data_IF_200628165805
#
_entry.id   IF_200628165805
#
_cell.length_a   1.000
_cell.length_b   1.000
_cell.length_c   1.000
_cell.angle_alpha   90.00
_cell.angle_beta   90.00
_cell.angle_gamma   90.00
#
_symmetry.space_group_name_H-M   'P 1'
#
loop_
_entity.id
_entity.type
_entity.pdbx_description
1 polymer ?
#
# COMPACT_ATOMS: atom_id res chain seq x y z
N UNK A 1 -13.96 17.07 2.71
CA UNK A 1 -13.49 15.81 3.59
C UNK A 1 -15.28 15.40 4.53
N UNK A 2 -15.59 14.50 4.17
CA UNK A 2 -17.15 14.01 4.87
C UNK A 2 -17.17 12.51 5.24
N UNK A 3 -17.98 11.93 5.68
CA UNK A 3 -18.11 10.66 6.04
C UNK A 3 -18.28 10.03 5.18
N UNK A 4 -18.67 10.19 3.99
CA UNK A 4 -18.77 8.99 2.79
C UNK A 4 -16.71 8.95 2.41
N UNK A 5 -16.45 9.67 2.25
CA UNK A 5 -14.40 9.49 2.30
C UNK A 5 -14.16 8.89 2.81
N UNK A 6 -14.15 9.34 3.99
CA UNK A 6 -13.91 7.83 5.54
C UNK A 6 -14.77 6.30 5.27
N UNK A 7 -15.98 6.55 5.10
CA UNK A 7 -15.76 5.17 4.84
C UNK A 7 -15.65 4.48 3.60
N UNK A 8 -15.26 4.96 2.77
CA UNK A 8 -14.39 4.26 1.62
C UNK A 8 -12.89 4.14 2.04
N UNK A 9 -12.41 4.86 2.53
CA UNK A 9 -11.16 4.77 2.83
C UNK A 9 -10.78 3.72 4.12
N UNK A 10 -11.97 3.33 4.80
CA UNK A 10 -12.31 2.66 6.22
C UNK A 10 -12.10 1.29 5.20
N UNK A 11 -12.91 1.05 4.02
CA UNK A 11 -13.51 -0.29 3.34
C UNK A 11 -12.22 -0.46 2.39
N UNK A 12 -11.20 0.52 2.20
CA UNK A 12 -9.70 -0.07 1.53
C UNK A 12 -8.77 -0.16 2.32
N UNK A 13 -8.40 0.00 3.61
CA UNK A 13 -7.51 0.18 4.96
C UNK A 13 -8.50 -1.38 5.32
N UNK A 14 -9.76 -2.06 5.20
CA UNK A 14 -9.85 -3.48 6.06
C UNK A 14 -9.41 -4.06 4.59
N UNK A 15 -9.63 -3.99 3.18
CA UNK A 15 -9.13 -4.48 2.41
C UNK A 15 -7.97 -4.96 2.27
N UNK A 16 -7.50 -3.97 2.31
CA UNK A 16 -5.79 -4.04 2.43
C UNK A 16 -4.81 -5.05 3.46
N UNK A 17 -5.43 -4.38 4.64
CA UNK A 17 -4.90 -5.08 5.60
C UNK A 17 -5.36 -7.47 5.65
N UNK A 18 -6.34 -7.02 4.95
CA UNK A 18 -7.14 -8.56 4.70
C UNK A 18 -6.09 -9.01 4.01
N UNK A 19 -6.46 -8.83 2.61
CA UNK A 19 -5.40 -9.10 1.47
C UNK A 19 -4.12 -9.36 1.49
N UNK A 20 -3.23 -8.49 2.35
CA UNK A 20 -1.92 -8.57 2.71
C UNK A 20 -1.62 -9.74 4.34
N UNK A 21 -2.72 -10.47 4.60
CA UNK A 21 -2.69 -11.20 5.62
C UNK A 21 -1.76 -10.73 6.85
N UNK A 22 -1.54 -8.83 6.80
CA UNK A 22 -1.13 -8.39 8.24
C UNK A 22 -1.60 -9.11 9.51
N UNK A 23 -0.36 -9.74 10.47
CA UNK A 23 -0.41 -9.76 11.67
C UNK A 23 -0.40 -8.73 12.56
N UNK A 24 -1.68 -8.54 13.40
CA UNK A 24 -1.96 -8.05 14.38
C UNK A 24 -2.26 -6.44 14.10
N UNK A 25 -2.38 -5.02 14.88
CA UNK A 25 -2.60 -3.89 14.20
C UNK A 25 -1.99 -2.84 15.44
N UNK A 26 -0.79 -1.82 15.46
CA UNK A 26 -0.38 -1.71 16.34
C UNK A 26 -0.37 0.27 16.41
N UNK A 27 -0.32 1.06 17.11
CA UNK A 27 -0.19 2.54 16.76
C UNK A 27 1.17 2.96 17.47
N UNK A 28 1.96 2.02 17.72
CA UNK A 28 3.52 2.76 18.48
C UNK A 28 4.40 2.33 17.64
N UNK A 29 5.97 2.91 17.18
CA UNK A 29 6.75 2.47 16.47
C UNK A 29 8.02 2.33 16.79
N UNK A 30 8.02 3.04 18.10
CA UNK A 30 9.34 2.39 19.60
C UNK A 30 9.21 1.51 20.01
N UNK A 31 7.97 0.62 20.24
CA UNK A 31 7.62 -0.50 20.84
C UNK A 31 7.45 -1.76 19.73
N UNK A 32 8.49 -2.57 20.77
CA UNK A 32 8.14 -4.08 20.20
C UNK A 32 6.24 -4.22 20.29
N UNK A 33 5.97 -5.49 19.25
CA UNK A 33 4.50 -5.81 18.77
C UNK A 33 3.91 -6.50 20.45
N UNK A 34 4.68 -7.42 20.94
CA UNK A 34 4.63 -7.51 22.53
C UNK A 34 4.24 -7.02 23.55
N UNK A 35 4.99 -5.54 23.71
CA UNK A 35 5.13 -4.85 24.23
C UNK A 35 4.10 -3.64 24.56
N UNK A 36 3.04 -3.83 23.56
CA UNK A 36 1.79 -2.72 22.91
C UNK A 36 0.84 -3.38 22.86
N UNK A 37 -0.21 -2.70 23.41
CA UNK A 37 -1.73 -3.40 22.89
C UNK A 37 -1.87 -3.19 21.59
N UNK A 38 -2.83 -4.08 20.91
CA UNK A 38 -3.09 -3.89 19.66
C UNK A 38 -4.60 -3.15 19.60
N UNK A 39 -4.59 -2.23 18.48
CA UNK A 39 -5.23 -1.10 18.07
C UNK A 39 -6.49 -1.28 17.55
N UNK A 40 -7.92 -0.81 17.06
CA UNK A 40 -8.16 -0.93 15.78
C UNK A 40 -7.46 -0.54 14.87
N UNK A 41 -7.57 -1.62 13.32
CA UNK A 41 -7.58 -1.63 12.45
C UNK A 41 -8.31 -0.33 11.51
N UNK A 42 -8.50 1.23 11.90
CA UNK A 42 -9.59 2.08 11.40
C UNK A 42 -9.00 3.33 10.88
N UNK A 43 -9.55 3.90 10.51
CA UNK A 43 -9.21 5.26 9.71
C UNK A 43 -9.31 6.52 10.96
N UNK A 44 -9.85 6.02 12.25
CA UNK A 44 -9.95 6.70 13.61
C UNK A 44 -8.38 6.26 14.04
N UNK A 45 -7.82 5.49 14.02
CA UNK A 45 -6.93 4.97 14.89
C UNK A 45 -5.44 5.39 13.73
N UNK A 46 -5.67 5.25 12.57
CA UNK A 46 -4.73 5.84 11.63
C UNK A 46 -4.74 7.28 12.17
N UNK A 47 -5.64 7.80 12.43
CA UNK A 47 -5.47 9.24 12.29
C UNK A 47 -5.29 9.72 13.60
N UNK A 48 -5.61 8.83 14.95
CA UNK A 48 -4.86 9.28 15.78
C UNK A 48 -3.05 8.27 15.95
N UNK A 49 -2.80 8.04 15.17
CA UNK A 49 -1.41 7.23 15.45
C UNK A 49 -0.63 7.89 14.39
N UNK A 50 -1.14 8.29 13.29
CA UNK A 50 -0.62 8.72 12.18
C UNK A 50 -0.34 7.73 11.10
N UNK A 51 0.30 6.35 11.48
CA UNK A 51 0.64 5.20 11.45
C UNK A 51 -0.33 3.92 11.86
N UNK A 52 -0.44 2.81 11.00
CA UNK A 52 -0.80 1.48 12.02
C UNK A 52 0.41 0.69 10.91
N UNK A 53 1.06 -0.10 11.91
CA UNK A 53 1.72 -1.18 12.19
C UNK A 53 1.47 -2.67 11.99
N UNK A 54 2.08 -3.78 11.40
CA UNK A 54 1.50 -4.96 11.21
C UNK A 54 2.62 -5.42 11.10
N UNK A 55 2.46 -7.31 10.77
CA UNK A 55 3.39 -8.23 10.26
C UNK A 55 3.15 -8.92 8.86
N UNK A 56 3.94 -8.88 7.78
CA UNK A 56 3.13 -9.50 6.72
C UNK A 56 4.45 -10.32 6.54
N UNK A 57 3.52 -11.84 5.57
CA UNK A 57 4.75 -12.36 5.04
C UNK A 57 5.00 -12.36 3.84
N UNK A 58 6.64 -11.81 3.54
CA UNK A 58 7.43 -11.55 2.31
C UNK A 58 7.05 -12.96 1.31
N UNK A 59 7.24 -12.91 -0.13
CA UNK A 59 7.41 -14.14 -0.50
C UNK A 59 8.75 -14.68 -0.33
N UNK A 60 9.83 -14.25 0.30
CA UNK A 60 10.73 -15.03 0.73
C UNK A 60 10.34 -16.16 2.11
N UNK A 61 8.82 -15.99 2.06
CA UNK A 61 8.61 -16.56 3.75
C UNK A 61 9.01 -15.97 4.88
N UNK A 62 9.87 -14.73 4.88
CA UNK A 62 10.14 -14.20 6.08
C UNK A 62 9.19 -13.06 6.68
N UNK A 63 8.82 -13.07 7.96
CA UNK A 63 7.79 -12.33 8.64
C UNK A 63 8.41 -10.74 9.26
N UNK A 64 8.30 -9.62 8.12
CA UNK A 64 8.85 -8.95 8.31
C UNK A 64 7.46 -7.62 8.60
N UNK A 65 7.80 -6.08 9.33
CA UNK A 65 6.70 -5.84 9.86
C UNK A 65 6.62 -4.77 8.47
N UNK A 66 5.27 -4.29 8.44
CA UNK A 66 4.97 -3.27 7.34
C UNK A 66 3.74 -1.87 7.85
N UNK A 67 3.98 -1.20 7.58
CA UNK A 67 3.40 -0.11 7.57
C UNK A 67 1.96 0.68 7.18
N UNK A 68 1.04 1.23 7.25
CA UNK A 68 0.09 1.60 6.68
C UNK A 68 -0.17 3.24 6.72
N UNK A 69 0.00 3.87 6.08
CA UNK A 69 -0.65 5.92 6.39
C UNK A 69 -1.46 5.84 5.35
N UNK A 70 -2.43 6.94 5.82
CA UNK A 70 -3.57 7.79 4.92
C UNK A 70 -2.91 8.91 4.61
N UNK A 71 -2.96 9.67 3.37
CA UNK A 71 -2.68 10.49 2.81
C UNK A 71 -3.63 11.76 2.31
N UNK A 72 -3.94 12.94 2.86
CA UNK A 72 -5.19 13.55 2.75
C UNK A 72 -4.63 14.21 1.69
N UNK A 73 -5.59 14.36 0.59
CA UNK A 73 -5.38 14.92 -0.84
C UNK A 73 -5.66 16.40 -0.83
N UNK A 74 -6.80 16.44 -0.02
CA UNK A 74 -7.16 17.68 0.43
C UNK A 74 -8.12 18.03 -0.58
N UNK A 75 -9.23 19.28 -0.88
CA UNK A 75 -9.86 20.05 -1.69
C UNK A 75 -10.19 19.13 -3.09
N UNK A 76 -8.17 19.60 -3.62
CA UNK A 76 -8.06 18.71 -5.52
C UNK A 76 -7.14 17.63 -5.53
N UNK A 77 -6.93 17.15 -4.59
CA UNK A 77 -6.52 15.68 -4.89
C UNK A 77 -7.15 14.42 -4.01
N UNK A 78 -7.34 13.53 -4.81
CA UNK A 78 -7.53 12.14 -3.94
C UNK A 78 -6.82 11.60 -2.98
N UNK A 79 -7.76 11.44 -1.99
CA UNK A 79 -7.27 10.43 -0.88
C UNK A 79 -6.40 9.48 -0.63
N UNK A 80 -5.09 9.43 -0.35
CA UNK A 80 -4.27 7.65 -0.65
C UNK A 80 -3.99 7.08 0.58
N UNK A 81 -3.82 5.77 0.00
CA UNK A 81 -3.35 4.78 1.71
C UNK A 81 -2.69 4.00 1.09
N UNK A 82 -1.46 4.27 1.85
CA UNK A 82 -0.11 3.77 1.59
C UNK A 82 0.27 2.18 2.45
N UNK A 83 0.13 1.21 2.16
CA UNK A 83 0.71 0.43 2.46
C UNK A 83 1.92 -0.71 2.26
N UNK A 84 2.87 0.10 2.91
CA UNK A 84 4.43 -0.14 2.46
C UNK A 84 5.29 -1.38 3.48
N UNK A 85 6.06 -1.72 3.34
CA UNK A 85 7.26 -2.24 4.01
C UNK A 85 8.40 -1.49 4.51
N UNK A 86 8.93 -0.94 5.25
CA UNK A 86 9.96 -0.47 5.49
C UNK A 86 11.68 -1.03 5.19
N UNK A 87 12.46 0.06 4.64
CA UNK A 87 13.59 -0.06 3.80
C UNK A 87 14.25 -1.43 4.56
N UNK A 88 14.37 -0.89 5.81
CA UNK A 88 15.42 -1.71 7.07
C UNK A 88 14.49 -2.95 7.51
N UNK A 89 13.47 -3.40 6.90
CA UNK A 89 12.72 -4.90 7.31
C UNK A 89 13.22 -5.72 5.91
N UNK A 90 13.26 -4.94 4.91
CA UNK A 90 13.54 -5.18 4.03
C UNK A 90 15.25 -5.98 3.44
N UNK A 91 15.81 -5.49 4.06
CA UNK A 91 17.18 -5.54 4.83
C UNK A 91 17.19 -6.60 5.19
N UNK A 92 16.78 -6.98 6.52
CA UNK A 92 16.86 -7.31 7.34
C UNK A 92 16.38 -8.98 6.66
N UNK A 93 15.34 -9.26 6.15
CA UNK A 93 14.78 -9.97 5.12
C UNK A 93 15.52 -10.63 4.22
N UNK A 94 16.95 -10.23 3.88
CA UNK A 94 17.60 -10.43 2.43
C UNK A 94 17.04 -10.35 1.28
N UNK A 95 16.04 -8.97 1.13
CA UNK A 95 15.24 -8.61 -0.44
C UNK A 95 16.20 -7.75 -0.99
N UNK A 96 16.91 -8.25 -1.90
CA UNK A 96 17.56 -6.85 -2.67
C UNK A 96 16.33 -6.12 -2.96
N UNK A 97 16.12 -4.74 -2.75
CA UNK A 97 15.58 -3.28 -3.14
C UNK A 97 16.40 -2.80 -3.52
N UNK A 98 17.62 -2.72 -3.94
CA UNK A 98 18.54 -1.67 -4.70
C UNK A 98 19.28 -2.75 -5.63
N UNK A 99 19.45 -2.00 -7.04
CA UNK A 99 20.83 -2.75 -7.64
C UNK A 99 21.53 -1.35 -8.56
N UNK A 100 21.94 -0.26 -7.86
CA UNK A 100 22.11 0.87 -8.31
C UNK A 100 21.42 1.81 -9.59
N UNK A 101 20.17 1.02 -9.83
CA UNK A 101 19.52 2.07 -10.49
C UNK A 101 18.08 3.06 -9.86
N UNK A 102 17.77 3.99 -9.90
CA UNK A 102 17.23 4.91 -9.26
C UNK A 102 15.91 3.83 -9.59
N UNK A 103 15.13 3.68 -8.42
CA UNK A 103 13.65 2.93 -8.01
C UNK A 103 13.67 1.25 -8.73
N UNK A 104 15.07 0.85 -8.71
CA UNK A 104 15.04 -0.54 -8.40
C UNK A 104 14.12 -1.46 -7.49
N UNK A 105 14.05 -2.27 -8.27
CA UNK A 105 12.58 -3.21 -7.10
C UNK A 105 12.89 -4.42 -7.52
N UNK A 106 12.77 -4.81 -6.41
CA UNK A 106 12.43 -7.16 -6.26
C UNK A 106 10.93 -7.03 -7.05
N UNK A 107 11.30 -7.69 -8.03
CA UNK A 107 9.93 -7.95 -9.02
C UNK A 107 9.12 -8.70 -8.53
N UNK A 108 9.80 -9.42 -7.29
CA UNK A 108 8.78 -10.45 -6.25
C UNK A 108 8.05 -9.63 -5.54
N UNK A 109 8.44 -8.49 -5.04
CA UNK A 109 7.84 -7.48 -4.09
C UNK A 109 6.65 -6.80 -4.84
N UNK A 110 7.12 -6.20 -6.27
CA UNK A 110 6.00 -5.72 -6.79
C UNK A 110 5.09 -6.80 -7.16
N UNK A 111 5.15 -7.87 -7.58
CA UNK A 111 4.57 -8.39 -8.10
C UNK A 111 3.52 -8.84 -7.34
N UNK A 112 4.50 -9.28 -5.40
CA UNK A 112 3.02 -9.23 -4.41
C UNK A 112 2.25 -8.12 -4.05
N UNK A 113 2.72 -7.05 -3.90
CA UNK A 113 2.04 -5.53 -3.85
C UNK A 113 0.94 -5.85 -4.64
N UNK A 114 1.46 -6.61 -5.96
CA UNK A 114 0.18 -5.86 -7.00
C UNK A 114 -0.95 -7.33 -6.93
N UNK A 115 -0.85 -8.27 -6.61
CA UNK A 115 -1.56 -9.46 -5.83
C UNK A 115 -2.12 -9.05 -4.42
N UNK A 116 -1.66 -8.14 -3.62
CA UNK A 116 -2.58 -8.09 -2.71
C UNK A 116 -3.49 -6.31 -2.98
N UNK A 117 -3.09 -5.87 -3.98
CA UNK A 117 -3.77 -4.45 -4.29
C UNK A 117 -5.27 -5.16 -5.21
N UNK A 118 -4.65 -6.31 -6.13
CA UNK A 118 -5.93 -7.56 -6.69
C UNK A 118 -6.92 -7.92 -6.23
N UNK A 119 -6.17 -8.86 -4.51
CA UNK A 119 -7.29 -9.10 -3.95
C UNK A 119 -7.60 -7.73 -3.49
N UNK A 120 -7.43 -7.00 -2.51
CA UNK A 120 -8.02 -5.94 -2.12
C UNK A 120 -9.25 -5.08 -3.29
N UNK A 121 -8.78 -5.01 -4.46
CA UNK A 121 -10.31 -4.41 -5.25
C UNK A 121 -11.53 -4.95 -5.48
N UNK A 122 -10.92 -6.57 -5.44
CA UNK A 122 -12.18 -7.79 -5.09
C UNK A 122 -13.30 -7.16 -4.05
N UNK A 123 -12.76 -6.98 -2.82
CA UNK A 123 -13.40 -6.26 -1.51
C UNK A 123 -14.06 -5.01 -1.29
N UNK A 124 -13.00 -4.25 -1.71
CA UNK A 124 -13.12 -2.23 -1.82
C UNK A 124 -12.19 -1.64 -2.79
N UNK A 125 -13.60 -1.38 -3.73
CA UNK A 125 -13.14 -0.53 -4.95
C UNK A 125 -12.69 0.90 -5.07
N UNK A 126 -10.84 1.12 -5.29
CA UNK A 126 -10.39 2.32 -5.60
C UNK A 126 -10.26 2.61 -6.89
N UNK A 127 -10.01 4.13 -7.25
CA UNK A 127 -9.91 4.36 -8.67
C UNK A 127 -8.76 4.15 -9.00
N UNK A 128 -7.33 4.48 -8.25
CA UNK A 128 -6.13 4.18 -9.13
C UNK A 128 -5.37 3.20 -7.30
N UNK A 129 -4.14 2.39 -8.29
CA UNK A 129 -3.28 1.84 -7.13
C UNK A 129 -1.99 2.09 -7.81
N UNK A 130 -0.92 2.40 -7.62
CA UNK A 130 0.42 2.42 -7.48
C UNK A 130 1.35 1.54 -6.74
N UNK A 131 2.68 1.25 -7.39
CA UNK A 131 3.33 0.13 -6.65
C UNK A 131 4.99 0.69 -7.28
N UNK A 132 5.34 1.15 -6.35
CA UNK A 132 7.04 1.29 -6.23
C UNK A 132 7.77 1.91 -4.82
N UNK A 133 8.69 2.55 -4.91
CA UNK A 133 9.29 3.24 -3.68
C UNK A 133 8.71 4.86 -3.53
N UNK A 134 8.35 5.38 -2.68
CA UNK A 134 7.75 6.66 -2.70
C UNK A 134 6.73 7.02 -3.55
N UNK A 135 5.98 6.25 -3.85
CA UNK A 135 5.22 6.18 -5.85
C UNK A 135 3.39 7.19 -5.09
N UNK A 136 3.21 7.28 -3.56
CA UNK A 136 2.22 8.02 -3.73
C UNK A 136 2.20 9.65 -4.11
N UNK A 137 1.25 9.51 -4.51
CA UNK A 137 1.39 11.31 -4.66
C UNK A 137 1.72 11.52 -6.21
N UNK A 138 2.64 10.95 -6.97
CA UNK A 138 3.46 10.63 -8.04
C UNK A 138 2.22 10.89 -9.10
N UNK A 139 1.11 10.51 -9.42
CA UNK A 139 0.23 10.61 -10.16
C UNK A 139 -1.28 10.67 -9.23
N UNK A 140 -2.10 10.92 -10.51
CA UNK A 140 -3.65 10.56 -10.16
C UNK A 140 -4.28 9.76 -10.89
N UNK A 141 -5.27 9.35 -10.77
CA UNK A 141 -6.68 9.07 -11.53
C UNK A 141 -7.23 9.67 -12.67
N UNK A 142 -7.56 10.88 -12.75
CA UNK A 142 -7.48 11.84 -13.56
C UNK A 142 -6.94 12.17 -14.39
N UNK A 143 -5.27 12.16 -13.90
CA UNK A 143 -4.43 12.13 -15.33
C UNK A 143 -4.39 11.07 -16.06
N UNK A 144 -4.22 9.81 -15.72
CA UNK A 144 -4.38 8.49 -16.48
C UNK A 144 -5.43 8.36 -17.10
N UNK A 145 -6.44 8.99 -17.27
CA UNK A 145 -7.65 8.89 -17.84
C UNK A 145 -7.67 7.59 -18.70
N UNK A 146 -7.97 6.40 -17.52
CA UNK A 146 -8.37 5.10 -17.61
C UNK A 146 -7.21 3.91 -18.85
N UNK A 147 -5.99 4.37 -18.98
CA UNK A 147 -4.86 3.88 -20.22
C UNK A 147 -3.44 3.79 -19.15
N UNK A 148 -2.57 3.18 -18.95
CA UNK A 148 -1.48 2.63 -18.66
C UNK A 148 -0.74 3.48 -19.39
N UNK A 149 0.55 3.73 -19.20
CA UNK A 149 1.70 4.79 -19.87
C UNK A 149 2.18 3.67 -20.69
N UNK A 150 2.89 3.73 -21.52
CA UNK A 150 3.83 2.72 -22.33
C UNK A 150 5.07 2.84 -21.61
N UNK A 151 5.88 3.84 -21.31
CA UNK A 151 6.91 4.01 -20.27
C UNK A 151 6.98 4.24 -18.64
N UNK A 152 6.79 3.08 -17.88
CA UNK A 152 6.44 3.19 -16.38
C UNK A 152 7.46 2.84 -15.35
N UNK A 153 8.04 3.77 -15.02
CA UNK A 153 9.10 4.06 -13.66
C UNK A 153 8.36 3.25 -12.48
N UNK A 154 7.27 2.92 -12.06
CA UNK A 154 6.41 2.52 -10.94
C UNK A 154 5.39 1.71 -11.88
N UNK A 155 4.58 0.25 -10.88
CA UNK A 155 3.46 -0.29 -11.06
C UNK A 155 2.46 0.90 -11.23
N UNK A 156 1.23 0.09 -11.65
CA UNK A 156 0.08 0.28 -12.09
C UNK A 156 -1.00 -0.54 -11.33
N UNK A 157 -2.09 -0.14 -10.84
CA UNK A 157 -3.28 -0.90 -10.49
C UNK A 157 -4.45 -0.01 -11.00
N UNK A 158 -4.83 -0.47 -12.37
CA UNK A 158 -5.88 0.47 -13.08
C UNK A 158 -7.22 -0.23 -13.15
N UNK A 159 -8.48 -0.33 -12.53
CA UNK A 159 -9.54 -0.17 -12.82
C UNK A 159 -10.10 0.06 -14.36
N UNK A 160 -10.74 -0.78 -14.72
CA UNK A 160 -11.11 -0.65 -15.98
C UNK A 160 -12.65 -1.62 -15.57
N UNK A 161 -13.67 -1.09 -15.28
CA UNK A 161 -15.27 -1.40 -14.67
C UNK A 161 -15.01 -2.59 -13.66
N UNK A 162 -15.32 -3.78 -13.48
CA UNK A 162 -14.95 -5.05 -12.25
C UNK A 162 -13.41 -5.44 -12.35
N UNK A 163 -12.66 -5.05 -13.54
CA UNK A 163 -11.58 -5.72 -13.52
C UNK A 163 -10.44 -4.69 -13.41
N UNK A 164 -9.26 -5.25 -12.53
CA UNK A 164 -7.94 -4.57 -12.28
C UNK A 164 -7.01 -4.99 -13.09
N UNK A 165 -6.64 -4.06 -13.94
CA UNK A 165 -5.04 -4.23 -14.68
C UNK A 165 -3.90 -4.16 -14.08
N UNK A 166 -3.00 -5.08 -13.83
CA UNK A 166 -1.91 -4.66 -13.64
C UNK A 166 -0.83 -4.20 -14.49
N UNK A 167 -0.49 -2.99 -14.68
CA UNK A 167 0.94 -2.82 -15.61
C UNK A 167 2.12 -2.90 -14.58
N UNK A 168 2.62 -3.62 -14.81
CA UNK A 168 3.94 -3.72 -14.13
C UNK A 168 4.79 -2.76 -15.20
N UNK A 169 5.87 -1.96 -13.95
CA UNK A 169 7.06 -1.40 -14.77
C UNK A 169 7.74 -1.76 -15.96
N UNK A 170 8.23 -1.01 -16.68
CA UNK A 170 8.85 -1.53 -17.80
C UNK A 170 10.38 -0.96 -18.16
N UNK A 171 10.91 0.16 -17.61
CA UNK A 171 11.88 1.32 -17.64
C UNK A 171 13.10 0.62 -16.70
#
# INVERSE_FOLDING_TARGET
MGSTDDARLQAVLSALWSAANVQGCFGQSDREPEEQDAVPCTVASLAEFGHLYGRVRLPTGQLVVCGCVAVRGGDESSDWLDLYVPVGALDHAGVAYWDGRPFFRSAATDDWLAAVGAEAFRSASFSLGVIGFEASGCTSASTMAGRLPEERDIGYLLPRGEVLHYGAANT
#
